data_IF_327539394465
#
_entry.id   IF_327539394465
#
_cell.length_a   1.000
_cell.length_b   1.000
_cell.length_c   1.000
_cell.angle_alpha   90.00
_cell.angle_beta   90.00
_cell.angle_gamma   90.00
#
_symmetry.space_group_name_H-M   'P 1'
#
loop_
_entity.id
_entity.type
_entity.pdbx_description
1 polymer ?
#
# COMPACT_ATOMS: atom_id res chain seq x y z
N UNK A 1 21.85 31.76 9.99
CA UNK A 1 20.77 32.57 10.50
C UNK A 1 19.63 32.61 9.94
N UNK A 2 18.24 32.44 10.70
CA UNK A 2 16.91 32.75 10.18
C UNK A 2 17.03 34.07 9.81
N UNK A 3 16.56 34.89 8.37
CA UNK A 3 16.32 35.71 7.97
C UNK A 3 15.05 36.78 8.52
N UNK A 4 14.19 36.31 9.25
CA UNK A 4 13.34 36.80 10.43
C UNK A 4 13.55 37.59 11.32
N UNK A 5 13.32 39.51 11.84
CA UNK A 5 13.54 39.55 13.18
C UNK A 5 12.31 38.78 14.17
N UNK A 6 12.64 38.08 15.08
CA UNK A 6 11.60 37.85 16.07
C UNK A 6 11.28 38.74 17.10
N UNK A 7 9.76 38.54 17.48
CA UNK A 7 9.09 39.87 17.91
C UNK A 7 8.79 38.64 19.18
N UNK A 8 8.48 39.23 20.62
CA UNK A 8 8.51 38.90 21.70
C UNK A 8 7.05 38.19 21.80
N UNK A 9 6.27 38.38 20.87
CA UNK A 9 4.71 37.34 20.95
C UNK A 9 5.36 36.16 20.46
N UNK A 10 6.10 35.90 20.11
CA UNK A 10 6.90 34.82 18.85
C UNK A 10 7.59 33.20 19.71
N UNK A 11 7.75 34.40 21.31
CA UNK A 11 8.55 33.41 22.76
C UNK A 11 7.00 32.89 23.79
N UNK A 12 5.67 33.23 23.22
CA UNK A 12 4.86 32.98 23.78
C UNK A 12 4.07 31.58 24.03
N UNK A 13 4.30 30.55 24.68
CA UNK A 13 3.51 29.47 24.65
C UNK A 13 2.18 29.37 24.12
N UNK A 14 1.48 30.70 23.87
CA UNK A 14 0.29 29.96 23.17
C UNK A 14 0.69 30.46 21.65
N UNK A 15 1.33 30.18 20.80
CA UNK A 15 1.27 30.00 19.49
C UNK A 15 0.26 28.78 19.32
N UNK A 16 -0.77 28.61 18.10
CA UNK A 16 -1.33 27.54 17.55
C UNK A 16 -0.15 26.93 17.01
N UNK A 17 0.25 25.76 16.66
CA UNK A 17 1.09 24.74 16.38
C UNK A 17 0.36 24.81 14.63
N UNK A 18 1.55 25.11 14.06
CA UNK A 18 1.33 24.97 12.71
C UNK A 18 0.15 23.66 12.12
N UNK A 19 0.61 22.51 12.80
CA UNK A 19 0.01 21.36 12.63
C UNK A 19 -1.48 21.19 12.82
N UNK A 20 -2.09 22.66 13.82
CA UNK A 20 -3.21 22.48 14.56
C UNK A 20 -3.78 23.65 13.63
N UNK A 21 -3.87 24.02 12.12
CA UNK A 21 -4.30 25.34 11.77
C UNK A 21 -5.58 24.68 11.31
N UNK A 22 -5.65 23.66 10.62
CA UNK A 22 -6.75 23.04 10.12
C UNK A 22 -7.81 22.15 11.04
N UNK A 23 -7.42 22.04 12.39
CA UNK A 23 -8.30 21.16 13.32
C UNK A 23 -9.53 21.87 13.82
N UNK A 24 -11.13 21.34 13.93
CA UNK A 24 -11.70 22.09 15.02
C UNK A 24 -11.49 21.88 16.12
N UNK A 25 -11.51 22.47 17.01
CA UNK A 25 -11.29 22.57 18.33
C UNK A 25 -11.89 21.49 19.11
N UNK A 26 -13.49 20.97 18.51
CA UNK A 26 -14.65 20.18 18.77
C UNK A 26 -14.08 18.77 19.02
N UNK A 27 -12.75 18.63 18.51
CA UNK A 27 -12.86 16.83 18.13
C UNK A 27 -10.97 16.48 18.36
N UNK A 28 -11.67 15.01 18.95
CA UNK A 28 -10.90 14.49 19.34
C UNK A 28 -9.51 14.45 18.44
N UNK A 29 -8.32 13.90 18.66
CA UNK A 29 -7.14 13.97 17.84
C UNK A 29 -7.12 12.20 16.88
N UNK A 30 -8.24 11.35 17.66
CA UNK A 30 -8.74 9.57 17.26
C UNK A 30 -9.55 10.08 16.15
N UNK A 31 -10.34 10.68 16.34
CA UNK A 31 -11.68 11.32 15.54
C UNK A 31 -11.11 12.16 14.32
N UNK A 32 -10.26 13.36 14.24
CA UNK A 32 -9.59 14.08 12.82
C UNK A 32 -8.99 13.04 12.69
N UNK A 33 -8.29 12.09 12.98
CA UNK A 33 -7.89 10.64 12.24
C UNK A 33 -8.34 9.99 11.61
N UNK A 34 -9.39 9.16 12.17
CA UNK A 34 -10.52 8.41 11.46
C UNK A 34 -10.94 9.34 10.72
N UNK A 35 -11.23 10.68 10.83
CA UNK A 35 -12.54 11.29 9.56
C UNK A 35 -11.67 11.64 7.93
N UNK A 36 -10.10 11.68 8.58
CA UNK A 36 -9.01 12.04 7.30
C UNK A 36 -8.69 10.39 6.83
N UNK A 37 -8.58 9.98 7.71
CA UNK A 37 -8.62 8.22 6.98
C UNK A 37 -9.82 7.95 5.80
N UNK A 38 -11.18 8.51 6.40
CA UNK A 38 -12.05 8.52 5.32
C UNK A 38 -12.30 9.49 4.56
N UNK A 39 -11.51 10.68 4.95
CA UNK A 39 -11.24 11.51 3.54
C UNK A 39 -10.05 12.00 3.01
N UNK A 40 -9.44 10.98 2.15
CA UNK A 40 -8.22 10.68 2.03
C UNK A 40 -8.68 11.21 0.86
N UNK A 41 -8.25 12.55 0.47
CA UNK A 41 -7.06 13.23 -0.31
C UNK A 41 -6.12 12.67 -0.88
N UNK A 42 -5.67 12.17 -2.08
CA UNK A 42 -4.70 11.72 -2.66
C UNK A 42 -3.16 12.56 -2.72
N UNK A 43 -3.53 13.38 -2.89
CA UNK A 43 -2.45 14.61 -2.64
C UNK A 43 -1.59 15.16 -1.36
N UNK A 44 -2.39 14.96 -0.47
CA UNK A 44 -2.10 15.02 0.70
C UNK A 44 -0.50 15.09 1.05
N UNK A 45 0.20 15.72 1.69
CA UNK A 45 1.20 15.57 2.86
C UNK A 45 0.83 13.95 3.98
N UNK A 46 -0.23 13.71 4.36
CA UNK A 46 -0.77 12.57 4.78
C UNK A 46 -0.49 11.28 4.40
N UNK A 47 -1.70 11.92 2.83
CA UNK A 47 -1.38 10.58 2.09
C UNK A 47 0.18 9.59 2.41
N UNK A 48 1.07 10.44 1.98
CA UNK A 48 2.40 10.29 1.57
C UNK A 48 2.87 9.31 2.43
N UNK A 49 2.91 9.93 3.94
CA UNK A 49 3.49 9.55 5.10
C UNK A 49 2.72 8.22 5.17
N UNK A 50 1.82 7.81 5.13
CA UNK A 50 0.55 6.74 5.61
C UNK A 50 1.14 5.49 4.24
N UNK A 51 1.79 6.09 3.35
CA UNK A 51 2.69 5.07 1.93
C UNK A 51 3.37 4.78 2.37
N UNK A 52 4.69 5.39 2.76
CA UNK A 52 5.66 5.88 3.27
C UNK A 52 5.87 4.52 4.06
N UNK A 53 4.61 4.88 5.51
CA UNK A 53 4.87 4.08 6.87
C UNK A 53 4.74 2.36 6.44
N UNK A 54 3.27 2.41 5.27
CA UNK A 54 3.14 0.86 4.83
C UNK A 54 4.19 0.55 4.35
N UNK A 55 4.67 1.00 3.36
CA UNK A 55 6.31 0.32 2.54
C UNK A 55 7.52 0.28 3.90
N UNK A 56 7.17 0.73 4.74
CA UNK A 56 8.37 0.64 5.77
C UNK A 56 7.93 -0.71 6.77
N UNK A 57 6.82 -0.82 6.84
CA UNK A 57 6.32 -1.87 7.31
C UNK A 57 6.72 -3.44 6.47
N UNK A 58 6.15 -3.25 5.47
CA UNK A 58 6.70 -4.33 4.02
C UNK A 58 8.60 -4.76 4.24
N UNK A 59 9.06 -3.65 4.67
CA UNK A 59 10.30 -3.79 3.98
C UNK A 59 10.99 -4.57 5.75
N UNK A 60 10.28 -4.37 7.02
CA UNK A 60 10.20 -5.22 7.82
C UNK A 60 9.88 -6.28 7.93
N UNK A 61 9.14 -7.07 7.79
CA UNK A 61 8.43 -8.29 7.58
C UNK A 61 8.57 -8.94 6.48
N UNK A 62 9.61 -8.34 5.43
CA UNK A 62 10.11 -9.55 4.64
C UNK A 62 11.75 -9.29 4.08
N UNK A 63 12.35 -10.05 4.41
CA UNK A 63 13.75 -9.83 3.94
C UNK A 63 14.05 -10.21 2.71
N UNK A 64 13.36 -11.64 2.53
CA UNK A 64 13.24 -11.87 0.75
C UNK A 64 11.93 -11.54 0.20
N UNK A 65 11.99 -11.76 -0.87
CA UNK A 65 10.55 -11.80 -2.25
C UNK A 65 10.11 -12.92 -1.83
N UNK A 66 8.73 -11.72 -1.88
CA UNK A 66 7.45 -13.00 -1.55
C UNK A 66 6.98 -13.68 -2.85
N UNK A 67 7.65 -13.32 -4.17
CA UNK A 67 7.26 -14.11 -5.26
C UNK A 67 8.78 -15.16 -5.47
N UNK A 68 8.58 -16.84 -5.19
CA UNK A 68 9.51 -17.04 -5.32
C UNK A 68 9.64 -18.29 -6.83
N UNK A 69 10.10 -17.26 -7.67
CA UNK A 69 10.47 -17.49 -8.99
C UNK A 69 11.51 -17.72 -8.95
N UNK A 70 11.91 -17.95 -10.38
CA UNK A 70 13.59 -17.95 -11.10
C UNK A 70 14.06 -16.66 -11.12
N UNK A 71 13.56 -15.82 -11.09
CA UNK A 71 14.19 -13.86 -10.95
C UNK A 71 14.30 -13.69 -9.69
N UNK A 72 13.85 -14.64 -8.38
CA UNK A 72 13.83 -14.41 -7.18
C UNK A 72 15.25 -14.76 -6.07
N UNK A 73 16.35 -14.66 -7.37
CA UNK A 73 18.01 -14.78 -6.97
C UNK A 73 18.38 -13.33 -6.67
N UNK A 74 18.90 -12.96 -5.57
CA UNK A 74 19.52 -11.92 -4.37
C UNK A 74 18.48 -11.19 -3.29
N UNK A 75 18.65 -9.95 -3.30
CA UNK A 75 18.70 -9.44 -2.28
C UNK A 75 17.18 -8.90 -2.43
N UNK A 76 15.87 -8.86 -2.01
CA UNK A 76 15.05 -8.08 -1.78
C UNK A 76 14.83 -6.98 -1.51
N UNK A 77 14.89 -5.65 -2.38
CA UNK A 77 15.26 -4.35 -2.21
C UNK A 77 13.85 -3.37 -2.63
N UNK A 78 13.59 -4.10 -3.09
CA UNK A 78 11.85 -3.26 -3.93
C UNK A 78 10.73 -3.53 -3.31
N UNK A 79 9.95 -2.45 -3.43
CA UNK A 79 8.59 -2.67 -2.50
C UNK A 79 7.88 -2.27 -3.98
N UNK A 80 7.18 -3.01 -4.21
CA UNK A 80 6.38 -2.56 -5.63
C UNK A 80 4.55 -2.71 -5.27
N UNK A 81 3.71 -1.43 -5.75
CA UNK A 81 2.73 -1.77 -6.08
C UNK A 81 1.71 -2.61 -6.99
N UNK A 82 1.44 -3.62 -6.73
CA UNK A 82 0.80 -4.53 -7.30
C UNK A 82 -0.48 -3.66 -8.60
N UNK A 83 -1.37 -2.67 -7.76
CA UNK A 83 -1.68 -1.66 -8.28
C UNK A 83 -1.41 -0.26 -8.26
N UNK A 84 -0.99 0.07 -9.28
CA UNK A 84 0.19 1.34 -9.49
C UNK A 84 -0.66 2.36 -9.01
N UNK A 85 0.42 3.44 -7.81
CA UNK A 85 -0.40 4.79 -7.35
C UNK A 85 -0.72 5.66 -7.92
N UNK A 86 -0.68 5.44 -9.42
CA UNK A 86 -1.11 6.83 -10.31
C UNK A 86 -1.95 6.45 -10.63
N UNK A 87 -2.80 5.08 -10.77
CA UNK A 87 -4.06 5.08 -11.04
C UNK A 87 -5.14 4.82 -10.38
N UNK A 88 -4.23 3.99 -8.86
CA UNK A 88 -5.39 3.49 -7.99
C UNK A 88 -4.42 4.35 -6.51
N UNK A 89 -4.43 5.43 -6.67
CA UNK A 89 -3.72 6.23 -5.50
C UNK A 89 -4.93 6.01 -4.11
N UNK A 90 -5.95 5.88 -3.92
CA UNK A 90 -6.62 4.97 -2.88
C UNK A 90 -6.16 3.69 -2.01
N UNK A 91 -5.47 2.88 -3.52
CA UNK A 91 -5.36 1.79 -2.61
C UNK A 91 -3.36 1.51 -2.34
N UNK A 92 -2.93 2.63 -2.70
CA UNK A 92 -1.59 3.07 -2.15
C UNK A 92 -0.85 2.72 -1.00
N UNK A 93 -1.93 2.65 0.18
CA UNK A 93 -1.12 2.49 1.39
C UNK A 93 -1.47 1.07 2.09
N UNK A 94 -2.25 0.68 1.04
CA UNK A 94 -2.52 -0.96 1.81
C UNK A 94 -1.55 -1.93 1.83
N UNK A 95 -1.13 -2.80 2.85
CA UNK A 95 -0.49 -3.44 3.07
C UNK A 95 -0.74 -4.53 1.52
N UNK A 96 -2.02 -5.22 1.60
CA UNK A 96 -2.24 -5.83 0.60
C UNK A 96 -2.14 -5.92 -0.62
N UNK A 97 -1.61 -4.74 -1.12
CA UNK A 97 -1.32 -3.46 -2.64
C UNK A 97 -0.21 -3.42 -2.94
N UNK A 98 1.42 -3.85 -1.81
CA UNK A 98 2.27 -3.97 -1.86
C UNK A 98 3.05 -4.90 -1.12
N UNK A 99 3.92 -5.64 -2.35
CA UNK A 99 4.77 -6.54 -2.71
C UNK A 99 6.44 -6.19 -2.76
N UNK A 100 7.00 -7.22 -2.09
CA UNK A 100 8.41 -7.37 -1.83
C UNK A 100 8.82 -7.89 -2.79
N UNK A 101 9.32 -7.17 -3.77
CA UNK A 101 10.70 -8.01 -4.71
C UNK A 101 11.73 -7.30 -5.02
N UNK A 102 12.21 -8.51 -5.71
CA UNK A 102 13.96 -8.45 -6.12
C UNK A 102 13.96 -7.29 -7.10
N UNK A 103 15.28 -6.84 -7.27
CA UNK A 103 15.64 -5.45 -8.18
C UNK A 103 15.11 -6.36 -10.23
N UNK A 104 15.51 -7.42 -10.29
CA UNK A 104 15.45 -8.09 -11.27
C UNK A 104 13.72 -8.40 -11.56
N UNK A 105 13.28 -8.78 -10.44
CA UNK A 105 12.00 -8.90 -10.17
C UNK A 105 11.06 -7.98 -10.66
N UNK A 106 11.41 -6.23 -9.93
CA UNK A 106 10.57 -5.22 -10.31
C UNK A 106 11.06 -4.95 -11.70
N UNK A 107 11.74 -4.74 -12.01
CA UNK A 107 12.66 -3.32 -13.11
C UNK A 107 12.30 -4.56 -14.39
N UNK A 108 12.25 -5.82 -14.72
CA UNK A 108 12.34 -6.65 -15.80
C UNK A 108 10.61 -7.78 -16.00
N UNK A 109 10.55 -7.53 -15.10
CA UNK A 109 9.03 -8.43 -14.81
C UNK A 109 7.84 -7.55 -15.12
N UNK A 110 8.07 -7.33 -13.66
CA UNK A 110 6.84 -6.06 -13.19
C UNK A 110 6.12 -4.93 -14.00
N UNK A 111 8.08 -4.39 -13.96
CA UNK A 111 7.73 -3.28 -15.39
C UNK A 111 8.60 -3.40 -16.50
N UNK A 112 8.01 -4.35 -17.43
CA UNK A 112 9.13 -4.69 -18.64
C UNK A 112 9.82 -3.46 -19.22
N UNK A 113 10.88 -3.32 -20.12
CA UNK A 113 11.61 -1.78 -20.02
C UNK A 113 11.91 -1.06 -18.99
N UNK A 114 12.30 -1.54 -17.75
CA UNK A 114 12.03 -0.40 -17.13
C UNK A 114 10.93 0.65 -16.98
N UNK A 115 9.76 0.29 -17.90
CA UNK A 115 9.14 1.86 -17.82
C UNK A 115 7.76 1.46 -16.79
N UNK A 116 8.28 2.23 -15.64
CA UNK A 116 7.59 2.30 -14.43
C UNK A 116 6.44 2.73 -14.40
N UNK A 117 5.61 3.13 -15.33
CA UNK A 117 4.64 3.58 -15.98
C UNK A 117 3.22 2.15 -15.99
N UNK A 118 4.49 1.32 -16.98
CA UNK A 118 3.03 0.34 -17.24
C UNK A 118 3.29 -0.93 -16.46
N UNK A 119 2.34 -1.71 -15.95
CA UNK A 119 2.56 -3.24 -14.94
C UNK A 119 2.43 -4.16 -16.21
N UNK A 120 3.37 -4.98 -16.07
CA UNK A 120 2.87 -6.45 -17.02
C UNK A 120 1.75 -7.34 -16.43
N UNK A 121 0.87 -7.18 -16.59
CA UNK A 121 -0.86 -8.05 -16.21
C UNK A 121 -0.38 -9.34 -15.98
N UNK A 122 0.58 -10.00 -16.46
CA UNK A 122 0.76 -11.93 -16.09
C UNK A 122 1.96 -11.52 -14.82
N UNK A 123 2.11 -10.90 -14.94
CA UNK A 123 3.14 -10.51 -13.87
C UNK A 123 2.84 -9.75 -12.83
N UNK A 124 1.53 -9.12 -12.64
CA UNK A 124 0.51 -8.72 -11.70
C UNK A 124 -0.22 -9.77 -11.23
N UNK A 125 -0.89 -10.52 -12.14
CA UNK A 125 -1.15 -12.23 -11.44
C UNK A 125 -0.71 -12.99 -10.54
N UNK A 126 1.02 -13.07 -11.16
CA UNK A 126 1.67 -13.53 -10.00
C UNK A 126 1.90 -13.09 -9.14
N UNK A 127 2.30 -11.73 -8.82
CA UNK A 127 2.14 -10.85 -7.75
C UNK A 127 0.93 -11.23 -6.84
N UNK A 128 -0.16 -10.99 -7.13
CA UNK A 128 -1.42 -11.44 -6.88
C UNK A 128 -1.67 -12.60 -6.04
N UNK A 129 -1.21 -13.42 -6.58
CA UNK A 129 -1.49 -15.22 -6.11
C UNK A 129 -0.05 -15.17 -5.21
N UNK A 130 1.06 -14.62 -5.15
CA UNK A 130 1.80 -14.68 -4.16
C UNK A 130 1.23 -14.25 -2.99
N UNK A 131 0.94 -12.85 -3.38
CA UNK A 131 0.77 -11.83 -1.80
C UNK A 131 -0.72 -12.49 -1.19
N UNK A 132 -1.47 -12.78 -1.80
CA UNK A 132 -2.61 -14.54 -1.18
C UNK A 132 -2.12 -15.00 -0.76
N UNK A 133 -0.70 -15.96 -0.82
CA UNK A 133 0.06 -16.75 0.15
C UNK A 133 0.47 -16.11 1.41
N UNK A 134 0.90 -15.06 1.20
CA UNK A 134 1.99 -14.30 1.61
C UNK A 134 0.44 -13.94 2.79
N UNK A 135 -0.40 -13.73 2.42
CA UNK A 135 -1.80 -13.14 3.59
C UNK A 135 -2.31 -14.61 4.24
N UNK A 136 -2.43 -15.11 3.28
CA UNK A 136 -3.20 -16.35 4.28
C UNK A 136 -2.30 -17.31 5.31
N UNK A 137 -0.85 -17.01 5.10
CA UNK A 137 -0.04 -18.01 5.72
C UNK A 137 0.22 -16.70 7.22
N UNK A 138 0.05 -15.41 6.94
CA UNK A 138 -0.02 -14.46 8.29
C UNK A 138 -0.93 -14.42 9.31
N UNK A 139 -2.22 -14.76 8.71
CA UNK A 139 -3.05 -14.88 9.03
C UNK A 139 -3.80 -16.62 9.66
N UNK A 140 -2.72 -17.53 9.01
CA UNK A 140 -3.01 -18.56 9.88
C UNK A 140 -1.90 -18.36 10.94
N UNK A 141 -1.35 -17.84 11.10
CA UNK A 141 -0.35 -17.55 12.41
C UNK A 141 -1.03 -16.48 12.84
N UNK A 142 -1.67 -15.81 12.76
CA UNK A 142 -2.77 -15.05 13.98
C UNK A 142 -1.88 -13.83 13.91
N UNK A 143 -1.00 -13.38 12.96
CA UNK A 143 -0.59 -12.18 12.66
C UNK A 143 -1.47 -11.27 12.12
N UNK A 144 -1.83 -9.97 13.23
CA UNK A 144 -2.86 -8.70 12.75
C UNK A 144 -2.47 -7.30 11.34
N UNK A 145 -1.46 -8.46 10.80
CA UNK A 145 -0.63 -6.91 10.07
C UNK A 145 -1.58 -7.14 8.97
N UNK A 146 -2.28 -7.93 8.27
CA UNK A 146 -3.09 -8.11 7.11
C UNK A 146 -4.97 -8.33 7.38
N UNK A 147 -5.33 -7.72 6.68
CA UNK A 147 -7.09 -8.29 6.47
C UNK A 147 -7.26 -9.15 5.35
N UNK A 148 -8.24 -9.88 5.53
CA UNK A 148 -8.59 -11.18 4.18
C UNK A 148 -9.96 -9.67 2.94
N UNK A 149 -10.56 -9.21 3.94
CA UNK A 149 -11.27 -7.74 3.39
C UNK A 149 -10.73 -6.74 2.61
N UNK A 150 -9.79 -6.63 2.92
CA UNK A 150 -8.77 -5.22 2.46
C UNK A 150 -8.02 -5.68 1.06
N UNK A 151 -7.94 -6.90 0.97
CA UNK A 151 -7.19 -7.75 -0.30
C UNK A 151 -8.67 -8.07 -1.05
N UNK A 152 -9.28 -8.11 -0.44
CA UNK A 152 -10.27 -8.12 -1.48
C UNK A 152 -10.95 -6.84 -2.45
N UNK A 153 -10.88 -6.38 -0.99
CA UNK A 153 -10.83 -4.46 -1.26
C UNK A 153 -9.88 -3.88 -2.83
N UNK A 154 -9.14 -4.46 -2.55
CA UNK A 154 -7.88 -4.14 -3.40
C UNK A 154 -8.01 -4.89 -4.58
N UNK A 155 -8.64 -6.14 -4.66
CA UNK A 155 -8.72 -6.90 -5.96
C UNK A 155 -10.19 -6.44 -6.70
N UNK A 156 -11.09 -5.66 -6.20
CA UNK A 156 -12.03 -5.63 -6.93
C UNK A 156 -11.50 -4.27 -7.25
N UNK A 157 -11.35 -2.91 -6.54
CA UNK A 157 -11.16 -2.08 -6.87
C UNK A 157 -9.57 -1.88 -8.26
N UNK A 158 -8.94 -2.39 -8.24
CA UNK A 158 -7.92 -2.33 -8.79
C UNK A 158 -8.37 -3.57 -10.63
N UNK A 159 -9.24 -4.79 -10.37
CA UNK A 159 -9.68 -5.30 -11.41
C UNK A 159 -11.04 -4.76 -11.89
N UNK A 160 -12.00 -3.93 -11.13
CA UNK A 160 -13.21 -3.65 -11.67
C UNK A 160 -14.04 -4.94 -11.49
N UNK A 161 -13.73 -5.55 -10.25
CA UNK A 161 -14.83 -6.87 -9.77
C UNK A 161 -15.48 -6.93 -8.33
N UNK A 162 -16.55 -7.69 -8.65
CA UNK A 162 -17.64 -7.70 -7.29
C UNK A 162 -17.67 -9.16 -6.28
N UNK A 163 -15.79 -9.75 -5.84
CA UNK A 163 -15.81 -10.78 -5.28
C UNK A 163 -16.49 -10.80 -4.06
N UNK A 164 -16.82 -11.43 -3.57
CA UNK A 164 -17.20 -11.57 -1.75
C UNK A 164 -16.11 -11.86 -0.89
N UNK A 165 -16.19 -10.92 0.34
CA UNK A 165 -14.92 -11.02 1.43
C UNK A 165 -15.77 -12.55 2.38
N UNK A 166 -16.34 -13.33 1.95
CA UNK A 166 -16.58 -15.01 2.40
C UNK A 166 -15.79 -16.04 1.74
N UNK A 167 -15.28 -15.94 0.33
CA UNK A 167 -14.66 -16.58 0.06
C UNK A 167 -13.24 -16.87 0.32
N UNK A 168 -12.94 -18.21 0.01
CA UNK A 168 -11.16 -18.74 0.59
C UNK A 168 -10.61 -18.45 0.23
N UNK A 169 -9.21 -18.06 0.74
CA UNK A 169 -8.45 -17.77 -0.67
C UNK A 169 -8.18 -19.12 -1.89
N UNK A 170 -8.37 -19.79 -1.67
CA UNK A 170 -8.18 -20.88 -2.79
C UNK A 170 -9.08 -20.50 -3.45
N UNK A 171 -10.53 -20.37 -3.11
CA UNK A 171 -11.60 -19.85 -4.82
C UNK A 171 -10.99 -18.60 -5.06
N UNK A 172 -10.73 -17.66 -4.31
CA UNK A 172 -10.44 -15.93 -4.73
C UNK A 172 -8.67 -16.39 -6.05
N UNK A 173 -8.25 -17.20 -5.24
CA UNK A 173 -7.01 -17.39 -6.51
C UNK A 173 -7.19 -17.68 -7.94
N UNK A 174 -8.62 -18.64 -7.66
CA UNK A 174 -9.13 -19.86 -8.83
C UNK A 174 -10.03 -18.40 -9.67
N UNK A 175 -10.85 -17.20 -8.88
CA UNK A 175 -11.46 -16.13 -9.66
C UNK A 175 -10.30 -15.30 -10.66
N UNK A 176 -9.08 -15.36 -9.38
CA UNK A 176 -8.23 -14.42 -10.59
C UNK A 176 -7.29 -15.01 -11.61
N UNK A 177 -7.34 -16.46 -11.26
CA UNK A 177 -6.67 -16.92 -12.43
C UNK A 177 -7.82 -17.12 -13.86
N UNK A 178 -9.43 -17.11 -13.39
CA UNK A 178 -9.95 -16.65 -14.36
C UNK A 178 -10.57 -15.40 -15.05
N UNK A 179 -10.58 -13.98 -14.43
CA UNK A 179 -10.60 -12.88 -14.94
C UNK A 179 -9.13 -12.77 -15.36
N UNK A 180 -7.73 -13.31 -15.54
CA UNK A 180 -6.86 -12.69 -16.44
C UNK A 180 -6.80 -13.78 -16.94
N UNK A 181 -7.44 -14.88 -17.32
CA UNK A 181 -7.40 -15.50 -19.23
C UNK A 181 -9.01 -15.07 -20.06
N UNK A 182 -10.01 -14.35 -19.36
CA UNK A 182 -10.77 -13.61 -20.09
C UNK A 182 -10.46 -12.63 -20.63
N UNK A 183 -9.41 -12.11 -20.10
CA UNK A 183 -9.00 -10.66 -20.63
C UNK A 183 -7.75 -10.79 -21.47
#
# INVERSE_FOLDING_TARGET
>A
MSENEFYYTDLMYNRKNWRDLSKDKTISRQEANIDSEQNILPDTAFNAYLVQKAMNQIRKMYSESEVKDQWANGEATQIHHIFPKSKFPQLAHYLENLIKLTANQHYTKAHPNNKTDSINTDYQLVCLLAKSDSIEKALQKNELYYRKESFVYCINTGLNQELKADLTFRQIKTELATIYNDN
#
